data_IF_893359227279
#
_entry.id   IF_893359227279
#
_cell.length_a   1.000
_cell.length_b   1.000
_cell.length_c   1.000
_cell.angle_alpha   90.00
_cell.angle_beta   90.00
_cell.angle_gamma   90.00
#
_symmetry.space_group_name_H-M   'P 1'
#
loop_
_entity.id
_entity.type
_entity.pdbx_description
1 polymer ?
#
# COMPACT_ATOMS: atom_id res chain seq x y z
N UNK A 1 8.93 17.01 -19.50
CA UNK A 1 7.63 16.16 -18.81
C UNK A 1 7.18 16.54 -18.30
N UNK A 2 5.35 17.37 -18.49
CA UNK A 2 5.08 18.15 -17.44
C UNK A 2 4.26 17.18 -16.61
N UNK A 3 4.43 16.73 -15.33
CA UNK A 3 3.42 16.79 -14.31
C UNK A 3 2.42 17.45 -14.29
N UNK A 4 1.00 16.51 -14.19
CA UNK A 4 -0.13 17.33 -13.82
C UNK A 4 -0.97 16.20 -13.16
N UNK A 5 -2.09 16.96 -12.73
CA UNK A 5 -3.20 16.00 -11.78
C UNK A 5 -4.09 16.94 -10.91
N UNK A 6 -4.62 16.58 -10.21
CA UNK A 6 -5.57 17.06 -9.18
C UNK A 6 -5.33 16.29 -7.25
N UNK A 7 -5.08 16.97 -6.25
CA UNK A 7 -5.30 16.57 -5.16
C UNK A 7 -6.90 15.85 -5.16
N UNK A 8 -6.57 14.24 -4.50
CA UNK A 8 -7.35 13.06 -4.39
C UNK A 8 -8.12 13.14 -2.97
N UNK A 9 -6.86 13.48 -2.16
CA UNK A 9 -7.77 13.27 -0.72
C UNK A 9 -6.38 13.58 0.35
N UNK A 10 -7.02 14.25 1.46
CA UNK A 10 -5.96 15.03 2.52
C UNK A 10 -6.34 13.93 3.81
N UNK A 11 -4.81 13.98 4.18
CA UNK A 11 -5.01 13.53 5.86
C UNK A 11 -3.70 14.56 6.52
N UNK A 12 -3.43 14.32 7.69
CA UNK A 12 -2.84 15.39 8.15
C UNK A 12 -1.17 15.27 7.91
N UNK A 13 -0.82 13.68 7.49
CA UNK A 13 0.24 12.96 6.98
C UNK A 13 0.85 12.81 5.65
N UNK A 14 -0.30 13.04 5.21
CA UNK A 14 -0.21 13.15 3.42
C UNK A 14 -0.94 13.47 2.64
N UNK A 15 -0.98 13.08 1.48
CA UNK A 15 -2.06 13.81 0.59
C UNK A 15 -1.60 13.10 -0.46
N UNK A 16 -2.76 12.55 -1.44
CA UNK A 16 -2.99 12.04 -2.85
C UNK A 16 -2.97 12.67 -3.55
N UNK A 17 -2.21 12.88 -4.67
CA UNK A 17 -2.47 12.78 -6.09
C UNK A 17 -3.53 11.95 -7.04
N UNK A 18 -4.11 12.94 -8.05
CA UNK A 18 -4.40 12.11 -8.65
C UNK A 18 -3.72 12.18 -10.38
N UNK A 19 -3.38 11.36 -11.07
CA UNK A 19 -3.22 11.92 -12.51
C UNK A 19 -4.29 11.49 -13.51
N UNK A 20 -4.12 12.45 -14.28
CA UNK A 20 -5.51 12.63 -15.74
C UNK A 20 -5.49 10.52 -15.87
N UNK A 21 -4.20 9.91 -15.95
CA UNK A 21 -4.38 8.50 -16.44
C UNK A 21 -4.91 7.87 -15.25
N UNK A 22 -5.63 7.90 -14.34
CA UNK A 22 -5.92 7.55 -13.15
C UNK A 22 -5.15 7.21 -11.76
N UNK A 23 -3.72 6.78 -12.53
CA UNK A 23 -2.71 6.80 -11.17
C UNK A 23 -2.55 7.54 -9.95
N UNK A 24 -2.46 7.13 -9.04
CA UNK A 24 -2.05 7.54 -7.71
C UNK A 24 -0.70 8.22 -7.27
N UNK A 25 -0.56 8.83 -6.87
CA UNK A 25 1.04 9.49 -6.01
C UNK A 25 0.60 9.82 -4.94
N UNK A 26 1.16 10.12 -3.85
CA UNK A 26 1.38 10.30 -2.80
C UNK A 26 2.63 11.44 -2.36
N UNK A 27 2.24 12.63 -1.67
CA UNK A 27 2.96 13.23 -0.89
C UNK A 27 2.92 13.32 0.57
N UNK A 28 4.24 13.24 1.20
CA UNK A 28 3.79 12.65 2.87
C UNK A 28 4.72 13.25 3.31
N UNK A 29 4.96 13.61 4.83
CA UNK A 29 6.16 14.01 5.64
C UNK A 29 6.65 13.53 6.40
N UNK A 30 7.89 13.82 6.75
CA UNK A 30 9.15 12.88 6.79
C UNK A 30 9.14 11.95 8.00
N UNK A 31 7.89 12.20 8.90
CA UNK A 31 7.69 10.55 9.70
C UNK A 31 7.14 9.95 8.86
N UNK A 32 7.05 9.96 7.68
CA UNK A 32 6.45 8.40 7.24
C UNK A 32 7.54 8.33 6.34
N UNK A 33 7.67 6.14 6.22
CA UNK A 33 8.39 5.85 5.45
C UNK A 33 8.37 5.61 3.91
N UNK A 34 9.45 5.50 3.23
CA UNK A 34 9.53 5.85 1.92
C UNK A 34 8.60 4.21 1.46
N UNK A 35 8.03 4.90 0.09
CA UNK A 35 6.73 3.57 -0.54
C UNK A 35 6.91 3.98 -2.12
N UNK A 36 6.88 3.20 -3.04
CA UNK A 36 6.64 3.76 -4.27
C UNK A 36 5.58 4.67 -4.53
N UNK A 37 5.50 5.25 -5.91
CA UNK A 37 4.98 6.54 -5.90
C UNK A 37 5.04 7.73 -4.60
N UNK A 38 5.80 8.05 -3.96
CA UNK A 38 5.51 8.44 -2.80
C UNK A 38 6.72 9.57 -2.67
N UNK A 39 6.81 10.81 -2.72
CA UNK A 39 7.25 12.10 -2.55
C UNK A 39 7.30 12.20 -1.07
N UNK A 40 8.63 12.36 0.18
CA UNK A 40 8.89 12.48 1.02
C UNK A 40 8.93 14.23 1.07
N UNK A 41 8.51 14.74 2.11
CA UNK A 41 9.03 16.43 2.23
C UNK A 41 8.86 16.63 4.09
N UNK A 42 9.58 18.17 3.92
CA UNK A 42 9.78 18.73 5.54
C UNK A 42 8.86 19.34 5.75
N UNK A 43 6.85 19.24 4.93
CA UNK A 43 6.19 19.71 5.56
C UNK A 43 5.63 19.18 6.82
N UNK A 44 5.36 19.96 7.80
CA UNK A 44 4.73 19.23 9.06
C UNK A 44 3.41 18.84 8.78
N UNK A 45 2.74 19.29 8.49
CA UNK A 45 1.20 18.89 8.26
C UNK A 45 0.78 19.48 7.10
N UNK A 46 -0.46 18.46 6.47
CA UNK A 46 -0.82 18.72 4.95
C UNK A 46 -2.46 19.46 5.44
N UNK A 47 -2.59 19.00 6.64
CA UNK A 47 -4.22 19.29 6.96
C UNK A 47 -4.53 21.11 7.65
N UNK A 48 -3.10 21.73 7.54
CA UNK A 48 -2.78 22.87 7.97
C UNK A 48 -2.49 24.19 7.13
N UNK A 49 -2.66 23.32 5.51
CA UNK A 49 -1.95 24.11 4.52
C UNK A 49 -3.05 24.80 3.71
N UNK A 50 -4.10 24.74 3.84
CA UNK A 50 -5.66 25.21 3.55
C UNK A 50 -5.64 24.41 2.07
N UNK A 51 -5.36 23.32 1.55
CA UNK A 51 -5.53 22.16 0.60
C UNK A 51 -6.59 21.54 0.70
N UNK A 52 -7.59 21.69 -0.56
CA UNK A 52 -8.84 21.23 -0.85
C UNK A 52 -9.07 19.86 -2.28
N UNK A 53 -9.67 19.15 -1.96
CA UNK A 53 -9.84 18.31 -3.42
C UNK A 53 -10.14 18.66 -4.39
N UNK A 54 -9.63 18.30 -5.31
CA UNK A 54 -9.91 18.47 -6.70
C UNK A 54 -8.83 20.19 -6.97
N UNK A 55 -7.78 20.30 -6.18
CA UNK A 55 -6.68 21.37 -6.26
C UNK A 55 -6.12 20.90 -7.08
N UNK A 56 -5.47 21.66 -8.14
CA UNK A 56 -5.06 21.88 -9.18
C UNK A 56 -3.17 21.11 -8.95
N UNK A 57 -2.58 20.43 -9.37
CA UNK A 57 -1.25 19.84 -8.99
C UNK A 57 -0.67 20.16 -10.36
N UNK A 58 0.45 20.68 -10.43
CA UNK A 58 1.42 20.67 -11.62
C UNK A 58 2.91 20.78 -10.92
N UNK A 59 4.01 20.05 -12.54
CA UNK A 59 5.20 20.71 -11.78
C UNK A 59 5.57 21.25 -13.04
N UNK A 60 6.62 22.56 -12.61
CA UNK A 60 7.04 23.42 -13.65
C UNK A 60 8.57 23.78 -12.68
N UNK A 61 9.53 23.27 -14.08
CA UNK A 61 10.37 23.58 -13.59
C UNK A 61 11.75 22.84 -12.41
N UNK A 62 12.00 23.31 -11.41
CA UNK A 62 12.19 22.48 -10.22
C UNK A 62 11.21 22.18 -9.35
N UNK A 63 9.89 22.68 -9.10
CA UNK A 63 8.78 22.77 -8.00
C UNK A 63 7.67 22.15 -8.34
N UNK A 64 6.96 21.41 -7.75
CA UNK A 64 5.78 20.95 -7.49
C UNK A 64 4.42 21.77 -6.90
N UNK A 65 4.02 22.42 -7.53
CA UNK A 65 2.82 23.27 -6.95
C UNK A 65 1.50 22.08 -6.37
N UNK A 66 1.00 22.45 -5.50
CA UNK A 66 0.23 22.05 -5.14
C UNK A 66 -1.17 22.41 -3.98
N UNK A 67 -2.45 22.86 -5.31
CA UNK A 67 -3.45 23.91 -4.93
C UNK A 67 -2.82 25.13 -5.16
N UNK A 68 -3.05 26.06 -4.38
CA UNK A 68 -2.39 27.52 -4.28
C UNK A 68 -1.60 27.95 -3.24
N UNK A 69 -1.32 27.19 -1.90
CA UNK A 69 -0.81 27.52 -1.20
C UNK A 69 0.66 26.92 -0.73
N UNK A 70 0.78 25.61 -1.50
CA UNK A 70 1.68 24.80 -0.99
C UNK A 70 2.75 24.65 -2.49
N UNK A 71 4.23 24.78 -2.56
CA UNK A 71 5.14 24.19 -3.18
C UNK A 71 6.22 23.54 -2.59
N UNK A 72 6.16 22.52 -3.40
CA UNK A 72 7.53 21.54 -2.70
C UNK A 72 8.70 21.41 -3.80
N UNK A 73 9.98 21.95 -3.37
CA UNK A 73 11.56 21.98 -4.14
C UNK A 73 11.42 20.68 -4.63
N UNK A 74 12.23 20.58 -5.85
CA UNK A 74 12.30 19.51 -6.45
C UNK A 74 13.84 19.15 -6.82
N UNK A 75 14.62 20.09 -6.23
CA UNK A 75 15.92 19.94 -6.50
C UNK A 75 17.00 19.28 -5.80
N UNK A 76 16.79 18.46 -4.46
CA UNK A 76 16.96 17.98 -3.69
C UNK A 76 16.48 16.66 -3.40
N UNK A 77 15.93 16.26 -4.31
CA UNK A 77 14.96 14.86 -4.43
C UNK A 77 15.79 13.96 -4.88
N UNK A 78 15.74 13.31 -3.60
CA UNK A 78 16.84 11.82 -3.68
C UNK A 78 15.82 10.82 -3.87
N UNK A 79 16.01 10.03 -5.32
CA UNK A 79 14.98 8.82 -5.71
C UNK A 79 15.72 7.62 -4.80
N UNK A 80 14.44 7.24 -4.04
CA UNK A 80 14.44 6.35 -3.16
C UNK A 80 14.25 5.04 -4.28
N UNK A 81 14.82 3.76 -3.98
CA UNK A 81 14.60 2.41 -4.51
C UNK A 81 14.31 1.45 -3.57
N UNK A 82 13.71 0.78 -3.18
CA UNK A 82 13.08 -0.39 -2.39
C UNK A 82 14.41 -1.73 -2.82
N UNK A 83 15.25 -1.83 -1.38
CA UNK A 83 16.27 -3.43 -1.39
C UNK A 83 15.70 -4.31 -1.12
N UNK A 84 15.11 -4.98 -1.75
CA UNK A 84 14.91 -6.40 -1.73
C UNK A 84 15.79 -7.14 -1.05
N UNK A 85 15.85 -7.99 0.33
CA UNK A 85 16.56 -8.34 0.76
C UNK A 85 17.22 -9.90 -0.28
N UNK A 86 18.50 -10.54 -0.43
CA UNK A 86 18.59 -11.56 -0.67
C UNK A 86 17.70 -12.64 -0.20
N UNK A 87 16.94 -13.42 -1.31
CA UNK A 87 16.05 -14.67 -0.90
C UNK A 87 17.39 -15.71 -0.41
N UNK A 88 17.12 -16.26 0.68
CA UNK A 88 18.38 -16.76 1.37
C UNK A 88 18.58 -18.32 0.25
N UNK A 89 19.71 -18.54 0.75
CA UNK A 89 20.09 -19.86 -0.03
C UNK A 89 19.42 -21.17 0.75
N UNK A 90 19.45 -21.33 2.00
CA UNK A 90 19.16 -21.98 2.93
C UNK A 90 17.34 -21.45 3.47
N UNK A 91 16.12 -22.53 2.07
CA UNK A 91 14.70 -22.50 2.09
C UNK A 91 14.12 -22.65 3.74
N UNK A 92 15.11 -23.62 4.15
CA UNK A 92 14.83 -24.07 5.54
C UNK A 92 14.24 -22.87 6.83
N UNK A 93 15.35 -22.30 6.79
CA UNK A 93 15.14 -20.91 7.10
C UNK A 93 14.10 -19.97 7.18
N UNK A 94 13.77 -19.92 5.80
CA UNK A 94 12.19 -19.50 5.42
C UNK A 94 10.57 -20.08 6.03
N UNK A 95 11.17 -21.79 5.86
CA UNK A 95 9.86 -22.42 5.94
C UNK A 95 9.97 -21.88 7.53
N UNK A 96 10.81 -21.94 8.48
CA UNK A 96 10.78 -21.80 10.13
C UNK A 96 10.42 -20.57 10.42
N UNK A 97 11.24 -19.59 9.95
CA UNK A 97 9.73 -18.18 10.41
C UNK A 97 8.79 -17.93 9.77
N UNK A 98 8.31 -18.31 8.47
CA UNK A 98 7.07 -18.84 8.26
C UNK A 98 5.77 -19.76 9.08
N UNK A 99 6.78 -20.63 9.88
CA UNK A 99 6.06 -21.47 10.80
C UNK A 99 5.99 -20.59 12.23
N UNK A 100 7.03 -19.66 12.59
CA UNK A 100 7.20 -18.79 13.66
C UNK A 100 6.05 -18.10 13.65
N UNK A 101 5.55 -17.17 12.39
CA UNK A 101 4.68 -15.98 12.16
C UNK A 101 3.54 -16.72 12.11
N UNK A 102 3.20 -17.59 11.79
CA UNK A 102 1.82 -18.64 11.77
C UNK A 102 1.29 -18.58 13.10
N UNK A 103 2.15 -19.39 14.29
CA UNK A 103 2.49 -19.49 15.35
C UNK A 103 1.91 -18.30 16.30
N UNK A 104 2.93 -17.13 15.81
CA UNK A 104 2.36 -16.17 16.69
C UNK A 104 0.85 -15.49 16.24
N UNK A 105 0.27 -15.51 14.66
CA UNK A 105 -0.66 -15.03 14.33
C UNK A 105 -1.80 -15.85 14.85
N UNK A 106 -1.44 -17.19 15.25
CA UNK A 106 -2.85 -17.84 15.98
C UNK A 106 -2.46 -17.82 17.26
N UNK A 107 -1.71 -17.47 18.21
CA UNK A 107 -1.83 -17.33 19.53
C UNK A 107 -2.02 -15.92 19.79
N UNK A 108 -2.10 -14.39 18.53
CA UNK A 108 -2.00 -13.68 18.85
C UNK A 108 -3.01 -12.40 18.17
N UNK A 109 -3.42 -13.23 16.77
CA UNK A 109 -4.16 -12.36 15.94
C UNK A 109 -5.58 -12.61 16.52
N UNK A 110 -6.39 -11.26 15.87
CA UNK A 110 -7.96 -11.36 16.20
C UNK A 110 -8.49 -12.24 14.59
N UNK A 111 -9.41 -12.96 15.60
CA UNK A 111 -10.03 -14.00 14.70
C UNK A 111 -10.75 -13.84 13.74
N UNK A 112 -11.82 -14.11 12.55
CA UNK A 112 -12.44 -13.60 12.03
C UNK A 112 -11.32 -13.77 10.26
N UNK A 113 -12.34 -13.83 9.20
CA UNK A 113 -12.16 -14.54 7.60
C UNK A 113 -11.32 -15.84 7.51
N UNK A 114 -10.26 -15.85 7.22
CA UNK A 114 -9.76 -17.28 7.85
C UNK A 114 -9.09 -17.82 8.66
N UNK A 115 -9.10 -17.24 9.65
CA UNK A 115 -8.55 -17.33 11.16
C UNK A 115 -10.16 -17.92 11.86
N UNK A 116 -10.73 -18.93 12.65
CA UNK A 116 -11.88 -19.18 13.17
C UNK A 116 -11.20 -18.61 14.51
N UNK A 117 -12.68 -18.18 15.17
CA UNK A 117 -13.10 -17.51 16.41
C UNK A 117 -13.40 -18.68 16.98
N UNK A 118 -13.15 -19.10 18.06
CA UNK A 118 -14.17 -19.95 19.34
C UNK A 118 -15.17 -19.30 19.86
N UNK A 119 -15.46 -18.18 19.63
CA UNK A 119 -16.55 -17.50 19.93
C UNK A 119 -17.84 -17.11 18.72
N UNK A 120 -17.10 -17.34 17.92
CA UNK A 120 -18.71 -16.89 16.88
C UNK A 120 -18.64 -17.46 15.38
N UNK A 121 -18.85 -19.16 16.46
CA UNK A 121 -19.70 -20.58 15.79
C UNK A 121 -20.92 -19.97 14.78
N UNK A 122 -21.08 -19.46 14.17
CA UNK A 122 -22.29 -19.07 13.32
C UNK A 122 -21.82 -19.35 12.16
N UNK A 123 -23.30 -20.01 11.28
CA UNK A 123 -22.62 -20.28 9.47
C UNK A 123 -22.27 -19.58 8.80
N UNK A 124 -22.15 -18.95 8.72
CA UNK A 124 -21.72 -17.52 7.85
C UNK A 124 -20.54 -17.38 8.03
N UNK A 125 -19.63 -17.13 9.01
CA UNK A 125 -18.71 -17.22 9.46
C UNK A 125 -17.97 -18.73 8.75
N UNK A 126 -18.74 -19.57 8.88
CA UNK A 126 -17.78 -21.12 8.85
C UNK A 126 -18.22 -20.75 7.43
N UNK A 127 -19.16 -20.54 6.29
CA UNK A 127 -18.88 -20.37 4.85
C UNK A 127 -17.97 -19.49 4.76
N UNK A 128 -17.95 -18.53 5.18
CA UNK A 128 -16.60 -17.50 5.16
C UNK A 128 -15.40 -17.92 4.86
N UNK A 129 -15.02 -18.76 5.42
CA UNK A 129 -13.61 -19.44 6.04
C UNK A 129 -13.29 -20.44 4.81
N UNK A 130 -14.85 -21.22 4.84
CA UNK A 130 -14.80 -22.51 3.58
C UNK A 130 -14.93 -21.65 2.06
N UNK A 131 -15.20 -20.86 1.67
CA UNK A 131 -15.03 -19.89 0.31
C UNK A 131 -14.10 -19.39 0.48
N UNK A 132 -13.10 -18.13 1.69
CA UNK A 132 -12.11 -18.07 1.85
C UNK A 132 -10.53 -19.18 1.58
N UNK A 133 -10.72 -20.34 2.07
CA UNK A 133 -9.92 -21.28 1.88
C UNK A 133 -9.79 -21.84 0.39
N UNK A 134 -11.17 -22.34 0.17
CA UNK A 134 -11.23 -23.05 -1.63
C UNK A 134 -10.86 -22.09 -2.47
N UNK A 135 -10.86 -20.77 -2.21
CA UNK A 135 -9.99 -19.21 -2.89
C UNK A 135 -8.86 -19.33 -3.26
N UNK A 136 -7.91 -19.81 -2.12
CA UNK A 136 -6.59 -19.35 -1.63
C UNK A 136 -5.91 -20.59 -2.66
N UNK A 137 -6.76 -21.87 -1.82
CA UNK A 137 -6.00 -22.89 -2.81
C UNK A 137 -5.86 -22.89 -3.83
N UNK A 138 -7.13 -22.00 -4.79
CA UNK A 138 -7.06 -22.20 -6.54
C UNK A 138 -6.21 -21.11 -6.91
N UNK A 139 -5.95 -20.18 -5.93
CA UNK A 139 -4.73 -18.64 -6.14
C UNK A 139 -3.70 -19.41 -5.89
N UNK A 140 -3.37 -20.10 -5.20
CA UNK A 140 -1.68 -21.19 -5.08
C UNK A 140 -1.33 -21.82 -6.07
N UNK A 141 -2.46 -22.63 -6.62
CA UNK A 141 -2.16 -23.82 -7.71
C UNK A 141 -2.38 -22.69 -9.19
N UNK A 142 -2.89 -21.64 -9.15
CA UNK A 142 -2.70 -21.23 -10.28
C UNK A 142 -1.45 -20.31 -10.35
N UNK A 143 -1.05 -19.89 -9.04
CA UNK A 143 0.64 -18.83 -9.26
C UNK A 143 1.87 -20.00 -9.12
N UNK A 144 1.39 -21.04 -8.70
CA UNK A 144 2.55 -22.44 -8.87
C UNK A 144 2.79 -22.30 -10.24
N UNK A 145 1.51 -22.79 -11.33
CA UNK A 145 1.63 -22.89 -12.74
C UNK A 145 1.94 -21.18 -13.28
N UNK A 146 2.38 -20.55 -13.04
CA UNK A 146 2.18 -19.20 -13.84
C UNK A 146 1.23 -18.59 -14.03
N UNK A 147 -0.01 -18.78 -13.99
CA UNK A 147 -1.47 -18.81 -14.99
C UNK A 147 -2.29 -17.32 -13.86
N UNK A 148 -0.98 -16.47 -13.77
CA UNK A 148 -1.67 -15.24 -12.76
C UNK A 148 -3.43 -14.30 -13.58
N UNK A 149 -2.94 -14.61 -14.50
CA UNK A 149 -4.13 -14.41 -15.26
C UNK A 149 -5.52 -14.38 -14.77
N UNK A 150 -5.45 -15.76 -14.45
CA UNK A 150 -6.31 -16.93 -14.08
C UNK A 150 -6.79 -16.73 -12.67
N UNK A 151 -5.89 -16.19 -11.75
CA UNK A 151 -5.93 -16.38 -10.68
C UNK A 151 -7.69 -15.19 -9.98
N UNK A 152 -7.55 -14.11 -10.69
CA UNK A 152 -8.43 -13.14 -10.27
C UNK A 152 -9.96 -13.29 -11.09
N UNK A 153 -9.91 -14.09 -11.53
CA UNK A 153 -11.27 -14.58 -12.86
C UNK A 153 -12.42 -15.66 -11.92
N UNK A 154 -12.70 -15.17 -11.22
CA UNK A 154 -13.96 -15.96 -10.55
C UNK A 154 -14.89 -14.98 -9.21
#
# INVERSE_FOLDING_TARGET
MKFHGTVHSIFDRMVNLKCPNGELYTIAIDSVDNAPNTLITDIDSFSKQGLAIGDQVYAEGERLYVGKNAAVMLQQVHVWRSKLPSYPEDEEILRNHVAAAQLWIEAHGKAGGMKRSAETANPLDQEMERLLRERSAGLLEALSKGEVSLAFIS
#
